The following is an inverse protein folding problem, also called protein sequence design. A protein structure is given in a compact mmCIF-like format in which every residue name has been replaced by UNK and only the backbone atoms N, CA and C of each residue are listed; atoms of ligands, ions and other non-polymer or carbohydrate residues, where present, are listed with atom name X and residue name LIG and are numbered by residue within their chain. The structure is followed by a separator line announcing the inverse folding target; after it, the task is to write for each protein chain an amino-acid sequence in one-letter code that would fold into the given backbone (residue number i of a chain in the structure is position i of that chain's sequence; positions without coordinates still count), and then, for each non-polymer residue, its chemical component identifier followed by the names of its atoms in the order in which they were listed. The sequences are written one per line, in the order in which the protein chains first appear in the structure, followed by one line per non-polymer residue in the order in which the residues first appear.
data_IF_241907941946
#
_entry.id   IF_241907941946
#
_cell.length_a   1.000
_cell.length_b   1.000
_cell.length_c   1.000
_cell.angle_alpha   90.00
_cell.angle_beta   90.00
_cell.angle_gamma   90.00
#
_symmetry.space_group_name_H-M   'P 1'
#
loop_
_entity.id
_entity.type
_entity.pdbx_description
1 polymer ?
#
# COMPACT_ATOMS: atom_id res chain seq x y z
N UNK A 1 21.40 -22.54 -13.28
CA UNK A 1 21.10 -22.00 -11.84
C UNK A 1 21.86 -22.20 -10.48
N UNK A 2 22.30 -23.16 -9.85
CA UNK A 2 22.99 -24.02 -9.25
C UNK A 2 24.54 -23.28 -9.58
N UNK A 3 25.41 -23.04 -10.51
CA UNK A 3 25.95 -22.40 -10.71
C UNK A 3 26.43 -20.54 -10.17
N UNK A 4 25.68 -19.96 -10.15
CA UNK A 4 25.08 -18.80 -9.64
C UNK A 4 25.81 -18.70 -7.78
N UNK A 5 25.30 -19.58 -7.27
CA UNK A 5 25.34 -19.34 -5.27
C UNK A 5 27.24 -19.12 -5.29
N UNK A 6 28.20 -19.96 -5.18
CA UNK A 6 29.37 -19.84 -5.16
C UNK A 6 29.96 -18.13 -5.55
N UNK A 7 29.62 -17.76 -6.38
CA UNK A 7 30.11 -16.44 -6.78
C UNK A 7 29.40 -15.38 -5.65
N UNK A 8 27.60 -15.41 -5.64
CA UNK A 8 26.92 -14.82 -4.93
C UNK A 8 27.27 -14.74 -3.33
N UNK A 9 28.10 -15.82 -2.90
CA UNK A 9 28.11 -15.91 -1.48
C UNK A 9 29.77 -15.46 -1.07
N UNK A 10 30.43 -15.49 -2.35
CA UNK A 10 31.46 -14.70 -2.45
C UNK A 10 31.64 -13.32 -2.28
N UNK A 11 30.65 -12.26 -2.57
CA UNK A 11 30.82 -11.52 -2.41
C UNK A 11 29.53 -11.37 -0.99
N UNK A 12 29.47 -11.51 -0.14
CA UNK A 12 29.15 -11.50 1.02
C UNK A 12 27.70 -12.19 1.24
N UNK A 13 26.78 -12.61 -0.21
CA UNK A 13 25.43 -12.89 0.39
C UNK A 13 25.82 -14.65 0.68
N UNK A 14 26.12 -14.59 2.15
CA UNK A 14 26.27 -15.90 2.48
C UNK A 14 25.18 -16.60 2.93
N UNK A 15 24.01 -16.60 3.15
CA UNK A 15 22.44 -16.93 3.54
C UNK A 15 21.70 -17.38 2.59
N UNK A 16 22.19 -16.67 1.00
CA UNK A 16 21.51 -17.22 -0.09
C UNK A 16 21.35 -18.70 -0.44
N UNK A 17 20.30 -18.65 -0.59
CA UNK A 17 19.97 -20.19 -1.06
C UNK A 17 19.28 -20.51 -2.51
N UNK A 18 19.52 -21.44 -3.47
CA UNK A 18 18.56 -21.98 -4.61
C UNK A 18 17.54 -21.46 -4.63
N UNK A 19 16.64 -21.81 -3.76
CA UNK A 19 15.21 -21.27 -3.86
C UNK A 19 14.69 -20.45 -3.64
N UNK A 20 15.97 -19.44 -2.83
CA UNK A 20 15.14 -17.74 -3.22
C UNK A 20 15.70 -17.28 -4.36
N UNK A 21 16.86 -17.41 -5.00
CA UNK A 21 17.04 -16.99 -6.10
C UNK A 21 16.21 -17.33 -7.50
N UNK A 22 15.69 -18.62 -7.09
CA UNK A 22 14.51 -19.53 -8.48
C UNK A 22 13.34 -18.28 -7.78
N UNK A 23 13.13 -17.89 -6.90
CA UNK A 23 11.72 -17.37 -6.25
C UNK A 23 11.69 -16.06 -6.61
N UNK A 24 13.07 -15.32 -7.19
CA UNK A 24 13.26 -13.80 -7.16
C UNK A 24 13.25 -14.10 -8.59
N UNK A 25 14.08 -14.48 -9.46
CA UNK A 25 13.78 -14.91 -10.90
C UNK A 25 12.75 -14.56 -11.52
N UNK A 26 11.53 -15.88 -10.81
CA UNK A 26 10.26 -16.15 -11.17
C UNK A 26 9.38 -15.10 -11.19
N UNK A 27 9.84 -14.41 -9.87
CA UNK A 27 8.99 -13.10 -9.94
C UNK A 27 9.64 -11.01 -10.03
N UNK A 28 10.04 -11.63 -11.24
CA UNK A 28 11.57 -10.60 -11.24
C UNK A 28 10.41 -9.43 -11.77
N UNK A 29 9.47 -9.65 -12.73
CA UNK A 29 8.30 -8.40 -13.09
C UNK A 29 7.58 -8.10 -12.28
N UNK A 30 7.38 -8.57 -11.28
CA UNK A 30 6.20 -8.32 -10.12
C UNK A 30 7.18 -7.83 -9.08
N UNK A 31 8.44 -7.73 -8.66
CA UNK A 31 9.44 -7.29 -8.33
C UNK A 31 9.74 -5.85 -8.64
N UNK A 32 9.69 -5.56 -10.44
CA UNK A 32 10.34 -4.48 -10.78
C UNK A 32 9.50 -3.54 -10.60
N UNK A 33 8.06 -3.87 -10.93
CA UNK A 33 7.04 -3.32 -10.88
C UNK A 33 6.66 -2.73 -9.30
N UNK A 34 6.64 -3.61 -8.57
CA UNK A 34 6.35 -2.87 -7.39
C UNK A 34 7.53 -2.07 -6.57
N UNK A 35 8.95 -1.98 -7.27
CA UNK A 35 9.78 -1.21 -6.74
C UNK A 35 9.61 0.15 -7.47
N UNK A 36 9.22 0.10 -8.68
CA UNK A 36 9.05 1.46 -9.31
C UNK A 36 7.99 2.07 -8.75
N UNK A 37 6.89 1.29 -8.70
CA UNK A 37 5.36 1.58 -7.51
C UNK A 37 5.42 2.61 -6.25
N UNK A 38 6.09 1.29 -5.37
CA UNK A 38 6.59 1.55 -4.30
C UNK A 38 7.66 2.28 -3.69
N UNK A 39 8.38 2.82 -4.66
CA UNK A 39 9.71 3.72 -4.93
C UNK A 39 10.84 3.23 -3.78
N UNK A 40 11.12 1.73 -3.95
CA UNK A 40 11.99 1.16 -3.70
C UNK A 40 12.32 0.54 -2.39
N UNK A 41 11.74 1.20 -1.36
CA UNK A 41 12.24 1.45 0.19
C UNK A 41 11.16 -0.21 0.78
N UNK A 42 10.29 -0.32 -0.18
CA UNK A 42 9.54 -1.73 0.30
C UNK A 42 9.90 -3.29 0.22
N UNK A 43 9.77 -3.59 1.65
CA UNK A 43 10.45 -5.26 1.44
C UNK A 43 9.17 -5.85 1.32
N UNK A 44 7.52 -5.76 1.12
CA UNK A 44 6.74 -6.93 1.03
C UNK A 44 5.63 -5.43 0.29
N UNK A 45 5.08 -6.19 -0.82
CA UNK A 45 4.24 -5.56 -1.80
C UNK A 45 3.26 -5.53 -0.59
N UNK A 46 2.46 -3.61 -0.38
CA UNK A 46 1.47 -3.67 0.49
C UNK A 46 0.38 -4.23 -0.42
N UNK A 47 -0.67 -5.22 0.21
CA UNK A 47 -1.79 -5.60 -0.50
C UNK A 47 -2.80 -4.93 -0.05
N UNK A 48 -3.14 -3.80 -1.41
CA UNK A 48 -3.84 -3.34 -1.85
C UNK A 48 -5.05 -4.05 -1.43
N UNK A 49 -6.23 -3.91 -0.59
CA UNK A 49 -7.30 -5.06 -0.47
C UNK A 49 -8.18 -4.27 -1.00
N UNK A 50 -8.55 -3.39 -1.22
CA UNK A 50 -10.01 -2.75 -2.46
C UNK A 50 -9.06 -2.16 -3.47
N UNK A 51 -9.00 -2.40 -4.12
CA UNK A 51 -7.68 -0.97 -5.20
C UNK A 51 -9.26 -0.23 -5.94
N UNK A 52 -10.34 -0.70 -6.13
CA UNK A 52 -11.51 0.47 -6.78
C UNK A 52 -12.07 1.24 -5.53
N UNK A 53 -12.14 0.56 -3.85
CA UNK A 53 -12.11 1.71 -3.25
C UNK A 53 -11.92 2.22 -3.07
N UNK A 54 -10.45 2.31 -2.99
CA UNK A 54 -9.12 3.29 -2.37
C UNK A 54 -9.07 4.46 -3.52
N UNK A 55 -9.10 4.02 -4.69
CA UNK A 55 -9.34 4.52 -6.13
C UNK A 55 -10.40 5.91 -6.03
N UNK A 56 -11.65 5.31 -5.59
CA UNK A 56 -12.91 6.22 -5.30
C UNK A 56 -12.84 7.02 -4.01
N UNK A 57 -12.05 6.52 -3.23
CA UNK A 57 -11.61 7.53 -2.04
C UNK A 57 -10.56 8.41 -2.01
N UNK A 58 -9.34 8.02 -3.11
CA UNK A 58 -8.77 9.32 -3.35
C UNK A 58 -9.02 10.34 -4.00
N UNK A 59 -9.88 10.44 -5.30
CA UNK A 59 -11.32 11.35 -5.49
C UNK A 59 -11.60 11.83 -5.10
N UNK A 60 -12.30 11.41 -4.09
CA UNK A 60 -13.22 12.09 -3.01
C UNK A 60 -12.38 13.09 -2.16
N UNK A 61 -11.35 12.61 -2.07
CA UNK A 61 -10.42 13.67 -1.30
C UNK A 61 -9.66 14.54 -1.95
N UNK A 62 -8.97 14.41 -3.19
CA UNK A 62 -9.07 15.53 -4.40
C UNK A 62 -10.02 16.39 -4.34
N UNK A 63 -11.26 16.37 -4.32
CA UNK A 63 -12.63 17.06 -4.44
C UNK A 63 -12.63 17.68 -3.31
N UNK A 64 -12.55 16.94 -1.68
CA UNK A 64 -12.74 18.04 -0.41
C UNK A 64 -11.52 18.90 -0.68
N UNK A 65 -10.43 18.41 -1.14
CA UNK A 65 -8.87 19.46 -1.29
C UNK A 65 -9.42 20.63 -2.31
N UNK A 66 -10.29 20.33 -3.67
CA UNK A 66 -10.51 21.62 -4.13
C UNK A 66 -11.74 22.32 -3.72
N UNK A 67 -12.45 21.80 -2.55
CA UNK A 67 -13.26 22.46 -2.18
C UNK A 67 -12.80 23.26 -0.79
N UNK A 68 -11.53 23.61 -0.69
CA UNK A 68 -10.92 23.69 0.40
C UNK A 68 -10.80 23.34 1.57
N UNK A 69 -11.89 22.45 2.04
CA UNK A 69 -12.04 21.23 3.01
C UNK A 69 -11.45 20.34 3.21
N UNK A 70 -11.03 20.17 4.47
CA UNK A 70 -9.93 18.84 5.13
C UNK A 70 -10.45 17.97 5.33
N UNK A 71 -10.32 16.83 4.62
CA UNK A 71 -11.07 15.25 5.05
C UNK A 71 -10.03 15.19 6.33
N UNK A 72 -11.21 14.70 7.45
CA UNK A 72 -10.37 14.56 8.24
C UNK A 72 -10.24 12.83 8.48
N UNK A 73 -9.65 12.02 9.40
CA UNK A 73 -9.40 10.90 9.54
C UNK A 73 -10.27 10.22 9.18
N UNK A 74 -11.72 10.63 10.37
CA UNK A 74 -12.59 9.59 10.85
C UNK A 74 -13.71 10.03 9.48
N UNK A 75 -13.90 11.36 8.88
CA UNK A 75 -14.40 11.32 7.67
C UNK A 75 -14.11 10.52 6.43
N UNK A 76 -12.90 10.34 6.55
CA UNK A 76 -12.09 8.98 5.36
C UNK A 76 -12.75 8.04 5.22
N UNK A 77 -12.45 7.60 6.71
CA UNK A 77 -13.23 6.01 7.42
C UNK A 77 -14.70 5.91 7.13
N UNK A 78 -15.64 7.10 7.71
CA UNK A 78 -16.59 7.58 7.06
C UNK A 78 -16.80 6.84 5.60
N UNK A 79 -16.57 7.80 4.74
CA UNK A 79 -16.39 7.41 2.83
C UNK A 79 -15.91 6.16 2.85
N UNK A 80 -15.28 5.71 3.15
CA UNK A 80 -14.75 4.56 2.85
C UNK A 80 -15.49 3.55 3.33
N UNK A 81 -16.44 3.23 3.67
CA UNK A 81 -17.66 2.55 4.35
C UNK A 81 -19.07 2.47 4.01
N UNK A 82 -18.85 3.54 3.12
CA UNK A 82 -19.92 4.10 2.17
C UNK A 82 -19.94 3.57 0.83
N UNK A 83 -18.41 3.92 0.32
CA UNK A 83 -18.39 3.65 -0.77
C UNK A 83 -18.19 2.22 -1.06
N UNK A 84 -17.78 1.04 0.03
CA UNK A 84 -17.53 -0.43 -0.19
C UNK A 84 -19.52 -0.74 0.24
N UNK A 85 -20.08 0.24 0.49
CA UNK A 85 -21.44 -0.38 0.49
C UNK A 85 -22.46 0.13 -0.57
N UNK A 86 -21.66 1.55 -1.49
CA UNK A 86 -21.89 1.78 -2.47
C UNK A 86 -21.85 0.46 -3.94
N UNK A 87 -20.50 0.17 -3.55
CA UNK A 87 -20.10 -0.76 -4.90
C UNK A 87 -20.34 -2.22 -4.50
N UNK A 88 -21.26 -2.75 -3.13
CA UNK A 88 -21.88 -3.47 -3.05
C UNK A 88 -20.84 -4.82 -2.51
N UNK A 89 -20.19 -4.34 -1.65
CA UNK A 89 -18.65 -5.17 -1.67
C UNK A 89 -18.84 -6.41 -0.57
N UNK A 90 -18.67 -7.53 -0.75
CA UNK A 90 -19.09 -8.56 0.84
C UNK A 90 -18.57 -7.94 2.05
N UNK A 91 -19.32 -8.42 2.88
CA UNK A 91 -18.60 -8.45 4.26
C UNK A 91 -17.75 -8.94 4.72
N UNK A 92 -17.17 -9.87 4.03
CA UNK A 92 -16.19 -11.18 4.45
C UNK A 92 -14.76 -10.61 3.67
N UNK A 93 -15.22 -9.51 2.40
CA UNK A 93 -14.48 -8.87 1.76
C UNK A 93 -13.72 -7.52 2.24
N UNK A 94 -14.29 -7.06 2.99
CA UNK A 94 -14.46 -5.44 3.69
C UNK A 94 -13.54 -5.84 4.96
N UNK A 95 -12.17 -4.57 4.83
CA UNK A 95 -11.38 -4.51 5.82
C UNK A 95 -12.14 -3.58 7.14
N UNK A 96 -11.83 -4.39 8.45
CA UNK A 96 -12.38 -3.26 9.43
C UNK A 96 -11.98 -1.43 9.35
N UNK A 97 -11.72 -1.22 8.56
CA UNK A 97 -11.20 0.60 7.99
C UNK A 97 -10.61 1.03 9.68
N UNK A 98 -9.80 0.24 10.24
CA UNK A 98 -9.43 0.64 11.34
C UNK A 98 -8.17 1.84 11.39
N UNK A 99 -7.58 2.25 12.43
CA UNK A 99 -6.47 3.82 12.33
C UNK A 99 -5.68 2.85 11.62
N UNK A 100 -5.10 1.75 11.89
CA UNK A 100 -3.85 0.87 11.23
C UNK A 100 -3.89 1.21 9.51
N UNK A 101 -5.60 0.65 9.12
CA UNK A 101 -5.51 0.90 7.70
C UNK A 101 -5.34 2.12 7.54
N UNK A 102 -5.83 3.06 8.13
CA UNK A 102 -5.59 4.20 7.55
C UNK A 102 -4.39 4.99 7.39
N UNK A 103 -3.54 4.70 8.41
CA UNK A 103 -1.96 5.44 8.28
C UNK A 103 -1.46 4.92 7.50
N UNK A 104 -1.61 3.27 6.60
CA UNK A 104 -1.54 2.38 5.71
C UNK A 104 -1.74 3.58 4.31
N UNK A 105 -3.07 3.99 4.34
CA UNK A 105 -3.62 4.12 3.28
C UNK A 105 -3.18 5.51 3.09
N UNK A 106 -2.68 6.75 4.39
CA UNK A 106 -2.04 8.17 3.62
C UNK A 106 -0.67 7.84 3.11
N UNK A 107 -0.20 6.82 4.02
CA UNK A 107 1.54 6.38 3.47
C UNK A 107 1.36 6.45 2.27
N UNK A 108 0.36 5.70 1.30
CA UNK A 108 0.30 4.83 0.09
C UNK A 108 0.12 5.68 -0.66
N UNK A 109 -0.82 6.88 -0.48
CA UNK A 109 -1.36 7.78 -1.13
C UNK A 109 -0.49 9.56 -1.09
N UNK A 110 0.40 9.07 -0.13
CA UNK A 110 1.16 10.57 -0.17
C UNK A 110 0.64 11.76 0.94
N UNK A 111 -0.37 11.49 0.97
CA UNK A 111 -1.66 12.24 1.59
C UNK A 111 -1.03 13.02 3.13
N UNK A 112 -0.94 13.90 3.03
CA UNK A 112 -0.15 14.90 4.20
C UNK A 112 -1.57 15.31 4.99
N UNK A 113 -2.45 14.65 5.34
CA UNK A 113 -3.56 15.01 6.22
C UNK A 113 -2.47 15.52 7.60
N UNK A 114 -3.25 17.13 7.49
CA UNK A 114 -2.30 17.58 8.64
C UNK A 114 -3.00 16.99 9.68
N UNK A 115 -2.36 17.25 10.91
CA UNK A 115 -2.93 16.78 12.04
C UNK A 115 -3.75 17.70 12.85
N UNK A 116 -4.70 17.98 12.80
CA UNK A 116 -5.68 18.93 12.95
C UNK A 116 -5.60 18.04 14.92
N UNK A 117 -4.69 18.85 15.47
CA UNK A 117 -4.48 18.06 16.94
C UNK A 117 -3.17 18.99 17.67
N UNK A 118 -3.60 20.18 18.01
CA UNK A 118 -2.87 20.72 18.34
C UNK A 118 -3.39 22.23 19.21
N UNK A 119 -4.35 22.33 19.75
CA UNK A 119 -4.79 23.72 20.42
C UNK A 119 -4.15 24.01 21.72
N UNK A 120 -3.52 24.76 21.35
CA UNK A 120 -2.62 25.42 22.93
C UNK A 120 -3.38 27.15 22.82
#
# INVERSE_FOLDING_TARGET
MESMIPPLRAMGFTTICQSTISRFVKNESKIRQCAEEQRGHVKRASIVVLPEVEEALVSWIEEQQQAGESATGDAIIQKAREICDELNVPEDQRIGFSRGWLDSFKKRNGLKLGRQGGTR
#
